data_IF_264371717497
#
_entry.id   IF_264371717497
#
_cell.length_a   1.000
_cell.length_b   1.000
_cell.length_c   1.000
_cell.angle_alpha   90.00
_cell.angle_beta   90.00
_cell.angle_gamma   90.00
#
_symmetry.space_group_name_H-M   'P 1'
#
loop_
_entity.id
_entity.type
_entity.pdbx_description
1 polymer ?
#
# COMPACT_ATOMS: atom_id res chain seq x y z
N UNK A 1 1.36 -1.14 -12.18
CA UNK A 1 -0.22 -1.33 -12.34
C UNK A 1 -1.24 -2.00 -10.74
N UNK A 2 -2.37 -1.04 -9.83
CA UNK A 2 -2.77 -1.70 -9.13
C UNK A 2 -3.52 -2.84 -8.99
N UNK A 3 -4.01 -3.28 -9.90
CA UNK A 3 -5.14 -4.31 -10.62
C UNK A 3 -4.76 -4.75 -11.97
N UNK A 4 -4.84 -6.35 -11.61
CA UNK A 4 -4.29 -6.88 -12.89
C UNK A 4 -5.82 -7.95 -12.90
N UNK A 5 -6.19 -8.89 -14.09
CA UNK A 5 -7.17 -9.81 -14.73
C UNK A 5 -6.45 -10.67 -13.25
N UNK A 6 -7.80 -11.12 -12.40
CA UNK A 6 -7.50 -12.26 -11.61
C UNK A 6 -7.39 -11.49 -10.06
N UNK A 7 -6.52 -10.38 -10.02
CA UNK A 7 -6.22 -9.82 -8.88
C UNK A 7 -4.23 -10.45 -8.73
N UNK A 8 -3.64 -9.58 -8.47
CA UNK A 8 -2.25 -10.07 -8.67
C UNK A 8 -1.48 -10.56 -7.21
N UNK A 9 -1.95 -10.22 -6.03
CA UNK A 9 -2.35 -10.15 -4.68
C UNK A 9 -3.38 -10.17 -3.66
N UNK A 10 -3.66 -10.80 -2.70
CA UNK A 10 -5.11 -11.42 -2.04
C UNK A 10 -5.70 -10.37 -1.59
N UNK A 11 -5.19 -9.10 -1.66
CA UNK A 11 -5.66 -7.65 -1.51
C UNK A 11 -7.02 -6.75 -2.04
N UNK A 12 -7.61 -6.16 -1.63
CA UNK A 12 -8.65 -5.40 -1.95
C UNK A 12 -7.89 -4.59 -2.97
N UNK A 13 -6.63 -3.88 -3.08
CA UNK A 13 -6.24 -2.84 -4.01
C UNK A 13 -5.99 -3.18 -5.56
N UNK A 14 -6.08 -5.24 -5.39
CA UNK A 14 -5.70 -5.30 -6.31
C UNK A 14 -7.26 -6.73 -7.05
N UNK A 15 -8.26 -5.99 -6.93
CA UNK A 15 -9.78 -5.80 -7.31
C UNK A 15 -9.83 -7.47 -7.16
N UNK A 16 -8.98 -8.09 -5.74
CA UNK A 16 -9.20 -9.66 -5.79
C UNK A 16 -10.34 -9.58 -4.66
N UNK A 17 -11.44 -9.82 -5.24
CA UNK A 17 -12.70 -9.69 -4.09
C UNK A 17 -13.09 -11.12 -3.48
N UNK A 18 -11.76 -11.68 -4.30
CA UNK A 18 -12.56 -14.20 -2.99
C UNK A 18 -11.09 -13.74 -2.51
N UNK A 19 -10.15 -12.73 -2.10
CA UNK A 19 -8.79 -12.83 -1.12
C UNK A 19 -7.76 -13.96 -1.70
N UNK A 20 -7.79 -13.92 -3.05
CA UNK A 20 -7.31 -15.21 -3.99
C UNK A 20 -6.70 -14.36 -5.42
N UNK A 21 -5.28 -14.73 -5.47
CA UNK A 21 -4.52 -14.09 -6.38
C UNK A 21 -4.39 -14.97 -7.47
N UNK A 22 -5.43 -14.89 -8.21
CA UNK A 22 -6.16 -16.22 -9.27
C UNK A 22 -4.98 -15.74 -10.72
N UNK A 23 -4.39 -14.61 -10.92
CA UNK A 23 -3.63 -14.10 -11.88
C UNK A 23 -2.55 -15.23 -11.86
N UNK A 24 -1.73 -15.69 -10.70
CA UNK A 24 -0.54 -16.80 -11.04
C UNK A 24 -0.77 -18.00 -11.51
N UNK A 25 -2.14 -18.49 -11.41
CA UNK A 25 -2.55 -19.70 -11.94
C UNK A 25 -3.21 -20.00 -13.07
N UNK A 26 -3.37 -18.60 -13.70
CA UNK A 26 -4.24 -18.84 -14.99
C UNK A 26 -3.37 -17.86 -15.92
N UNK A 27 -2.53 -18.50 -16.76
CA UNK A 27 -1.83 -17.97 -18.19
C UNK A 27 -2.37 -16.61 -19.05
N UNK A 28 -4.01 -16.87 -18.99
CA UNK A 28 -4.41 -16.12 -19.76
C UNK A 28 -4.44 -14.79 -19.13
N UNK A 29 -4.74 -14.79 -18.11
CA UNK A 29 -4.84 -13.48 -17.16
C UNK A 29 -3.55 -12.76 -17.50
N UNK A 30 -2.42 -13.25 -17.50
CA UNK A 30 -1.25 -12.58 -17.71
C UNK A 30 -0.54 -12.58 -19.52
N UNK A 31 -1.25 -13.65 -19.64
CA UNK A 31 -1.47 -13.07 -21.17
C UNK A 31 -1.58 -11.55 -22.15
N UNK A 32 -3.15 -11.41 -21.03
CA UNK A 32 -3.79 -10.06 -21.12
C UNK A 32 -3.08 -8.97 -20.60
N UNK A 33 -2.38 -9.08 -19.38
CA UNK A 33 -1.72 -8.04 -18.79
C UNK A 33 0.12 -8.01 -19.65
N UNK A 34 0.45 -8.45 -20.23
CA UNK A 34 1.04 -8.25 -21.40
C UNK A 34 0.95 -7.57 -22.94
N UNK A 35 -0.18 -8.31 -22.86
CA UNK A 35 -1.35 -7.37 -24.10
C UNK A 35 -1.28 -5.87 -23.45
N UNK A 36 -2.03 -5.61 -22.80
CA UNK A 36 -2.20 -4.55 -22.35
C UNK A 36 -0.72 -3.51 -21.86
N UNK A 37 0.08 -4.31 -21.59
CA UNK A 37 1.29 -3.48 -21.14
C UNK A 37 1.57 -2.80 -22.93
N UNK A 38 2.11 -4.23 -23.64
CA UNK A 38 1.81 -3.69 -25.19
C UNK A 38 1.24 -2.64 -25.59
N UNK A 39 -0.27 -2.10 -25.36
CA UNK A 39 -0.82 -0.81 -26.38
C UNK A 39 -0.23 0.01 -25.17
N UNK A 40 -0.35 -0.06 -23.94
CA UNK A 40 0.55 1.16 -23.21
C UNK A 40 1.77 1.52 -23.65
N UNK A 41 2.95 0.62 -23.85
CA UNK A 41 4.04 0.97 -24.29
C UNK A 41 3.97 1.52 -25.59
N UNK A 42 2.81 1.10 -27.03
CA UNK A 42 2.73 1.79 -28.15
C UNK A 42 2.11 3.01 -27.91
N UNK A 43 1.14 3.57 -26.87
CA UNK A 43 1.19 4.79 -26.57
C UNK A 43 2.21 6.22 -26.10
N UNK A 44 3.09 5.12 -25.18
CA UNK A 44 3.71 6.53 -24.78
C UNK A 44 5.12 5.83 -25.23
N UNK A 45 5.73 5.20 -25.35
CA UNK A 45 7.36 4.90 -26.27
C UNK A 45 8.07 6.02 -26.42
N UNK A 46 6.95 7.23 -27.08
CA UNK A 46 7.41 8.26 -27.85
C UNK A 46 7.10 9.87 -27.11
N UNK A 47 7.23 9.17 -25.76
CA UNK A 47 6.39 10.52 -24.66
C UNK A 47 7.80 10.45 -23.83
N UNK A 48 8.43 11.69 -23.54
CA UNK A 48 9.69 11.85 -22.52
C UNK A 48 9.40 12.38 -21.76
N UNK A 49 8.31 12.85 -21.55
CA UNK A 49 7.26 12.98 -19.86
C UNK A 49 6.99 11.66 -19.04
N UNK A 50 7.19 10.36 -19.54
CA UNK A 50 6.75 9.44 -19.08
C UNK A 50 8.23 8.74 -18.77
N UNK A 51 8.44 8.48 -17.67
CA UNK A 51 10.11 8.03 -16.79
C UNK A 51 9.76 6.27 -16.84
N UNK A 52 9.19 5.50 -17.25
CA UNK A 52 9.03 4.23 -17.05
C UNK A 52 8.06 3.73 -17.15
N UNK A 53 7.81 2.43 -17.00
CA UNK A 53 6.61 1.99 -16.71
C UNK A 53 6.94 0.52 -15.40
N UNK A 54 5.83 0.68 -14.60
CA UNK A 54 5.27 -0.22 -13.35
C UNK A 54 4.56 -1.65 -13.58
N UNK A 55 4.92 -2.47 -14.44
CA UNK A 55 4.41 -3.81 -14.82
C UNK A 55 3.28 -4.07 -13.59
N UNK A 56 3.55 -4.61 -12.57
CA UNK A 56 2.95 -5.24 -11.64
C UNK A 56 2.73 -4.03 -10.26
N UNK A 57 1.85 -3.57 -9.38
CA UNK A 57 2.29 -3.45 -8.22
C UNK A 57 1.80 -4.48 -7.14
N UNK A 58 2.93 -4.33 -6.01
CA UNK A 58 3.06 -5.12 -5.00
C UNK A 58 2.05 -6.78 -5.44
N UNK A 59 2.62 -7.55 -5.90
CA UNK A 59 2.49 -8.88 -6.52
C UNK A 59 2.65 -9.48 -5.04
N UNK A 60 1.74 -10.99 -5.25
CA UNK A 60 1.99 -11.77 -4.41
C UNK A 60 1.56 -13.37 -4.43
N UNK A 61 3.31 -13.41 -5.07
CA UNK A 61 3.28 -15.10 -5.82
C UNK A 61 3.44 -16.15 -4.76
N UNK A 62 2.82 -16.91 -3.97
CA UNK A 62 3.07 -17.87 -2.82
C UNK A 62 4.43 -18.61 -3.04
N UNK A 63 4.31 -19.23 -4.75
CA UNK A 63 5.64 -20.07 -5.23
C UNK A 63 6.49 -19.18 -5.41
N UNK A 64 6.60 -18.16 -5.35
CA UNK A 64 7.81 -17.60 -5.17
C UNK A 64 8.68 -17.22 -6.57
N UNK A 65 8.63 -18.09 -7.47
CA UNK A 65 9.33 -17.95 -9.13
C UNK A 65 8.53 -17.73 -9.93
N UNK A 66 7.40 -17.43 -10.04
CA UNK A 66 6.32 -17.31 -11.24
C UNK A 66 6.56 -15.56 -11.40
N UNK A 67 6.50 -15.01 -10.65
CA UNK A 67 6.69 -13.63 -10.43
C UNK A 67 8.21 -13.18 -11.07
N UNK A 68 9.22 -13.67 -11.01
CA UNK A 68 10.18 -13.39 -12.00
C UNK A 68 10.08 -14.10 -13.50
N UNK A 69 9.65 -15.39 -13.43
CA UNK A 69 9.57 -16.02 -14.95
C UNK A 69 8.53 -15.13 -15.41
N UNK A 70 7.31 -14.29 -14.82
CA UNK A 70 6.36 -13.39 -15.68
C UNK A 70 7.32 -12.25 -15.73
N UNK A 71 8.01 -11.89 -15.41
CA UNK A 71 9.35 -10.35 -15.97
C UNK A 71 10.07 -10.61 -16.61
N UNK A 72 10.46 -11.92 -16.70
CA UNK A 72 11.54 -12.07 -17.69
C UNK A 72 10.12 -12.57 -19.44
N UNK A 73 8.91 -12.40 -18.95
CA UNK A 73 7.87 -12.70 -20.31
C UNK A 73 7.64 -11.04 -20.67
N UNK A 74 7.21 -10.83 -19.64
CA UNK A 74 6.55 -8.99 -20.15
C UNK A 74 8.21 -8.26 -20.48
N UNK A 75 8.72 -8.46 -20.09
CA UNK A 75 10.37 -7.55 -20.18
C UNK A 75 10.56 -7.52 -21.95
N UNK A 76 10.91 -8.54 -22.68
CA UNK A 76 11.04 -8.58 -24.05
C UNK A 76 10.06 -8.26 -24.92
N UNK A 77 8.42 -8.12 -24.18
CA UNK A 77 7.23 -7.86 -24.93
C UNK A 77 7.11 -6.24 -25.17
N UNK A 78 7.32 -5.57 -23.85
CA UNK A 78 7.85 -4.22 -23.31
C UNK A 78 9.30 -4.07 -24.66
N UNK A 79 9.90 -3.89 -24.72
CA UNK A 79 11.33 -3.84 -25.26
C UNK A 79 11.43 -3.72 -26.81
N UNK A 80 10.63 -4.56 -27.45
CA UNK A 80 10.18 -4.71 -28.84
C UNK A 80 9.43 -3.97 -29.22
N UNK A 81 8.71 -2.98 -28.79
CA UNK A 81 7.67 -1.84 -28.86
C UNK A 81 8.68 -0.39 -28.38
N UNK A 82 9.18 -0.61 -26.94
CA UNK A 82 9.67 0.49 -26.52
C UNK A 82 11.48 0.04 -25.58
N UNK A 83 12.32 0.00 -26.12
CA UNK A 83 13.94 0.19 -25.74
C UNK A 83 14.35 0.88 -24.81
N UNK A 84 13.58 2.46 -24.64
CA UNK A 84 14.39 3.57 -23.85
C UNK A 84 13.40 3.53 -22.65
N UNK A 85 12.19 3.31 -22.53
CA UNK A 85 11.71 3.54 -20.88
C UNK A 85 12.47 2.41 -19.84
N UNK A 86 12.25 3.09 -18.53
CA UNK A 86 12.74 2.19 -17.67
C UNK A 86 11.41 1.06 -16.95
N UNK A 87 12.01 0.01 -16.87
CA UNK A 87 10.92 -1.07 -16.27
C UNK A 87 11.26 -0.72 -14.27
N UNK A 88 10.26 -0.44 -13.95
CA UNK A 88 10.16 -0.12 -12.55
C UNK A 88 9.66 -1.81 -11.67
N UNK A 89 10.46 -2.55 -11.34
CA UNK A 89 10.27 -3.90 -10.90
C UNK A 89 9.72 -4.44 -9.53
N UNK A 90 8.38 -4.50 -9.18
CA UNK A 90 8.28 -4.81 -7.78
C UNK A 90 8.73 -6.22 -7.21
N UNK A 91 8.96 -6.10 -6.39
CA UNK A 91 9.89 -7.17 -5.37
C UNK A 91 8.60 -8.34 -5.02
N UNK A 92 8.46 -9.42 -4.83
CA UNK A 92 7.15 -10.35 -3.96
C UNK A 92 6.55 -9.85 -3.22
N UNK A 93 5.62 -10.38 -2.23
CA UNK A 93 5.21 -10.45 -1.07
C UNK A 93 5.06 -8.43 -0.68
N UNK A 94 4.21 -8.34 -1.68
CA UNK A 94 4.08 -6.42 -1.44
C UNK A 94 5.21 -5.91 -1.83
N UNK A 95 6.11 -5.64 -2.38
CA UNK A 95 7.14 -5.30 -3.07
C UNK A 95 8.34 -5.63 -1.53
N UNK A 96 7.94 -6.73 -1.00
CA UNK A 96 9.48 -6.72 0.13
C UNK A 96 10.24 -7.89 0.63
N UNK A 97 10.18 -8.72 -0.91
CA UNK A 97 11.39 -9.63 -0.95
C UNK A 97 11.71 -9.91 -2.43
N UNK A 98 13.04 -10.35 -2.87
CA UNK A 98 13.62 -11.47 -3.78
C UNK A 98 13.88 -12.29 -4.00
N UNK A 99 13.45 -13.40 -3.44
CA UNK A 99 13.18 -14.77 -3.30
C UNK A 99 13.26 -14.74 -4.39
N UNK A 100 14.34 -15.89 -5.04
CA UNK A 100 14.31 -16.37 -6.49
C UNK A 100 14.17 -15.71 -7.84
N UNK A 101 14.91 -14.74 -7.08
CA UNK A 101 15.68 -13.91 -8.42
C UNK A 101 16.87 -13.73 -8.77
N UNK A 102 17.17 -14.52 -9.90
CA UNK A 102 18.37 -15.04 -10.29
C UNK A 102 19.69 -13.89 -10.65
N UNK A 103 18.78 -13.19 -11.73
CA UNK A 103 18.97 -12.17 -12.38
C UNK A 103 18.51 -11.39 -12.49
N UNK A 104 19.27 -10.05 -13.27
CA UNK A 104 18.65 -8.15 -13.73
C UNK A 104 18.29 -8.43 -15.00
N UNK A 105 16.99 -7.69 -15.22
CA UNK A 105 16.68 -7.36 -16.23
C UNK A 105 16.87 -5.84 -16.38
N UNK A 106 17.91 -5.75 -18.18
CA UNK A 106 17.97 -4.75 -18.28
C UNK A 106 17.02 -3.42 -18.61
N UNK A 107 18.24 -2.40 -18.36
CA UNK A 107 17.19 -1.28 -18.28
C UNK A 107 15.81 -1.26 -17.27
N UNK A 108 16.30 -1.78 -15.84
CA UNK A 108 14.99 -1.73 -14.83
C UNK A 108 16.01 -1.27 -13.75
N UNK A 109 15.02 -0.94 -12.87
CA UNK A 109 14.60 -0.35 -11.68
C UNK A 109 14.20 -1.49 -10.85
N UNK A 110 14.72 -1.48 -9.13
CA UNK A 110 13.70 -2.69 -8.60
C UNK A 110 12.97 -1.70 -7.61
N UNK A 111 11.91 -1.89 -7.38
CA UNK A 111 10.99 -1.10 -5.93
C UNK A 111 10.77 -2.10 -5.24
N UNK A 112 10.56 -1.56 -3.77
CA UNK A 112 10.69 -1.80 -2.33
C UNK A 112 9.42 -0.79 -1.94
N UNK A 113 7.96 -1.32 -1.01
CA UNK A 113 7.43 -0.67 -0.21
C UNK A 113 8.03 -0.46 1.28
N UNK A 114 8.27 0.39 1.62
CA UNK A 114 8.89 0.67 3.04
C UNK A 114 8.45 1.06 4.37
N UNK A 115 6.64 -0.08 4.02
CA UNK A 115 5.86 0.56 5.43
C UNK A 115 6.73 -0.05 6.69
N UNK A 116 6.37 0.93 7.50
CA UNK A 116 6.98 0.42 9.14
C UNK A 116 5.41 0.74 9.61
N UNK A 117 5.38 -1.03 10.83
CA UNK A 117 4.60 -1.31 11.59
C UNK A 117 4.16 0.01 12.61
N UNK A 118 5.34 0.50 12.97
CA UNK A 118 4.91 1.61 14.16
C UNK A 118 4.41 2.98 13.49
N UNK A 119 3.94 2.90 12.08
CA UNK A 119 3.37 3.87 11.39
C UNK A 119 1.53 4.03 11.26
N UNK A 120 1.05 2.51 11.94
CA UNK A 120 0.02 1.62 11.80
C UNK A 120 -0.78 1.62 13.39
N UNK A 121 -2.20 2.19 13.03
CA UNK A 121 -2.64 1.71 14.85
C UNK A 121 -2.88 0.96 15.43
N UNK A 122 -2.68 0.06 14.69
CA UNK A 122 -2.17 -1.38 15.41
C UNK A 122 -0.69 -1.62 15.85
N UNK A 123 0.04 -0.64 15.28
CA UNK A 123 1.61 -0.86 15.61
C UNK A 123 2.37 -0.56 16.72
N UNK A 124 3.07 -0.67 17.34
CA UNK A 124 3.88 -0.16 18.42
C UNK A 124 4.26 1.75 17.89
N UNK A 125 4.18 2.37 19.07
CA UNK A 125 4.16 3.65 19.08
C UNK A 125 5.39 3.56 18.79
N UNK A 126 5.81 4.74 17.59
CA UNK A 126 7.32 5.12 17.81
C UNK A 126 8.10 6.46 18.40
N UNK A 127 8.44 5.99 19.38
CA UNK A 127 9.65 7.10 20.17
C UNK A 127 10.88 7.58 20.00
N UNK A 128 11.48 7.12 18.86
CA UNK A 128 12.56 7.48 18.22
C UNK A 128 13.86 6.72 19.36
N UNK A 129 13.51 5.74 19.55
CA UNK A 129 14.58 4.93 20.55
C UNK A 129 15.61 4.58 19.61
N UNK A 130 16.68 4.46 20.13
CA UNK A 130 18.09 3.87 18.92
C UNK A 130 17.67 2.03 18.42
N UNK A 131 17.01 1.92 19.08
CA UNK A 131 16.30 0.20 18.88
C UNK A 131 15.26 0.09 17.84
N UNK A 132 14.05 1.11 17.75
CA UNK A 132 13.49 1.01 16.96
C UNK A 132 13.72 2.01 16.00
N UNK A 133 14.82 2.81 15.70
CA UNK A 133 15.54 3.54 14.52
C UNK A 133 16.54 2.14 14.30
N UNK A 134 17.04 1.72 14.69
CA UNK A 134 17.80 0.14 14.41
C UNK A 134 17.27 -0.30 13.32
N UNK A 135 15.71 -1.02 14.54
CA UNK A 135 14.93 -2.06 13.71
C UNK A 135 14.48 -1.56 12.03
N UNK A 136 14.00 0.03 12.19
CA UNK A 136 13.98 0.39 10.66
C UNK A 136 14.97 0.29 9.73
N UNK A 137 15.75 0.42 10.06
CA UNK A 137 17.13 0.37 9.15
C UNK A 137 17.44 -1.15 8.59
N UNK A 138 17.73 -1.73 9.35
CA UNK A 138 17.51 -3.33 9.36
C UNK A 138 16.90 -3.96 8.51
N UNK A 139 15.31 -3.43 8.57
CA UNK A 139 13.93 -4.20 8.03
C UNK A 139 14.03 -3.48 6.47
N UNK A 140 14.30 -2.22 6.00
CA UNK A 140 14.94 -1.71 4.84
C UNK A 140 16.19 -2.30 4.34
N UNK A 141 17.33 -2.44 5.15
CA UNK A 141 18.15 -3.48 4.42
C UNK A 141 17.49 -4.56 3.80
N UNK A 142 17.27 -5.36 4.62
CA UNK A 142 16.37 -6.55 4.36
C UNK A 142 16.08 -6.63 2.89
N UNK A 143 14.83 -5.64 2.23
CA UNK A 143 14.13 -5.79 1.78
C UNK A 143 15.15 -5.16 0.22
N UNK A 144 16.14 -4.13 0.44
CA UNK A 144 17.06 -3.32 -0.59
C UNK A 144 18.04 -4.67 -0.63
N UNK A 145 18.27 -5.88 -0.23
CA UNK A 145 19.54 -6.57 -0.45
C UNK A 145 19.74 -6.88 -1.97
N UNK A 146 18.65 -7.21 -2.26
CA UNK A 146 18.82 -7.79 -3.64
C UNK A 146 19.63 -6.76 -4.59
N UNK A 147 19.38 -5.51 -4.35
CA UNK A 147 19.46 -4.22 -5.25
C UNK A 147 21.24 -3.90 -4.91
N UNK A 148 21.53 -3.64 -3.02
CA UNK A 148 23.02 -3.61 -3.01
C UNK A 148 23.78 -4.90 -3.75
N UNK A 149 23.50 -6.36 -3.74
CA UNK A 149 24.59 -7.46 -4.45
C UNK A 149 24.12 -7.57 -5.54
N UNK A 150 23.81 -6.95 -6.24
CA UNK A 150 24.01 -6.91 -8.22
C UNK A 150 23.84 -5.56 -8.42
N UNK A 151 24.08 -4.90 -7.54
CA UNK A 151 24.76 -3.21 -7.42
C UNK A 151 23.90 -2.24 -9.03
N UNK A 152 22.37 -2.45 -8.58
CA UNK A 152 21.09 -2.26 -9.76
C UNK A 152 20.57 -0.71 -8.88
N UNK A 153 19.72 -0.19 -9.33
CA UNK A 153 19.07 0.42 -9.14
C UNK A 153 18.00 0.43 -7.86
N UNK A 154 17.72 1.08 -6.99
CA UNK A 154 16.60 0.52 -6.14
C UNK A 154 15.98 2.04 -6.36
N UNK A 155 14.50 1.68 -6.03
CA UNK A 155 13.40 3.02 -5.75
C UNK A 155 12.65 2.26 -4.35
N UNK A 156 12.27 3.12 -3.80
CA UNK A 156 11.32 2.98 -2.83
C UNK A 156 10.12 3.66 -3.37
N UNK A 157 9.20 2.58 -3.85
CA UNK A 157 7.86 2.78 -4.14
C UNK A 157 6.50 3.79 -3.75
N UNK A 158 6.53 2.85 -2.23
CA UNK A 158 5.50 3.46 -1.15
C UNK A 158 6.06 3.29 -0.07
N UNK A 159 6.23 4.50 0.51
CA UNK A 159 5.80 4.10 2.13
C UNK A 159 5.27 5.46 3.17
N UNK A 160 4.83 5.90 4.18
CA UNK A 160 4.29 6.89 4.88
C UNK A 160 3.31 6.29 6.06
N UNK A 161 3.06 6.82 7.11
CA UNK A 161 2.41 6.36 7.91
C UNK A 161 0.70 6.75 7.97
N UNK A 162 0.28 5.68 8.89
CA UNK A 162 -1.40 6.39 8.70
C UNK A 162 -1.49 7.39 9.79
N UNK A 163 -2.22 8.68 9.53
CA UNK A 163 -2.20 10.15 10.55
C UNK A 163 -3.80 9.43 11.52
N UNK A 164 -3.52 10.12 12.43
CA UNK A 164 -4.96 9.87 13.18
C UNK A 164 -5.50 10.55 13.19
N UNK A 165 -7.14 11.01 13.35
CA UNK A 165 -8.02 11.81 12.97
C UNK A 165 -8.84 12.49 14.24
N UNK A 166 -8.66 14.09 14.22
CA UNK A 166 -8.70 14.20 15.56
C UNK A 166 -10.48 14.21 16.43
N UNK A 167 -10.83 14.12 15.31
CA UNK A 167 -13.21 13.70 15.55
C UNK A 167 -12.76 12.48 15.90
N UNK A 168 -11.72 11.55 15.89
CA UNK A 168 -12.57 10.12 16.63
C UNK A 168 -10.92 9.78 17.41
N UNK A 169 -9.73 10.55 17.91
CA UNK A 169 -9.20 10.16 18.77
C UNK A 169 -8.45 11.38 19.64
N UNK A 170 -8.95 11.50 20.55
CA UNK A 170 -8.40 12.42 21.68
C UNK A 170 -6.72 13.10 21.83
N UNK A 171 -6.33 11.68 21.17
CA UNK A 171 -4.62 12.04 21.57
C UNK A 171 -4.32 12.24 19.71
N UNK A 172 -4.80 12.47 18.95
CA UNK A 172 -4.74 12.24 17.84
C UNK A 172 -3.24 13.20 17.34
N UNK A 173 -3.12 14.81 17.99
CA UNK A 173 -1.98 15.19 17.71
C UNK A 173 -0.61 14.63 18.10
N UNK A 174 -0.85 14.07 19.41
CA UNK A 174 0.46 13.57 19.78
C UNK A 174 0.76 12.24 18.83
N UNK A 175 -0.22 11.32 18.50
CA UNK A 175 0.46 10.56 17.75
C UNK A 175 0.40 10.87 16.28
N UNK A 176 0.09 12.16 15.70
CA UNK A 176 0.50 12.72 14.52
C UNK A 176 1.89 13.14 14.78
N UNK A 177 2.38 13.84 15.42
CA UNK A 177 3.70 14.02 15.98
C UNK A 177 4.73 12.94 15.98
N UNK A 178 4.11 11.73 16.53
CA UNK A 178 5.34 10.35 16.23
C UNK A 178 5.27 9.77 14.89
N UNK A 179 4.26 10.40 13.95
CA UNK A 179 4.32 9.56 12.84
C UNK A 179 5.17 10.40 11.99
N UNK A 180 5.17 12.15 12.24
CA UNK A 180 5.95 12.52 11.45
C UNK A 180 7.43 12.25 12.13
N UNK A 181 7.55 12.03 13.30
CA UNK A 181 9.08 11.45 13.60
C UNK A 181 9.41 10.39 13.42
N UNK A 182 8.40 9.49 12.88
CA UNK A 182 8.96 7.70 12.28
C UNK A 182 8.79 8.19 10.58
N UNK A 183 8.51 9.49 10.09
CA UNK A 183 8.90 9.04 8.91
C UNK A 183 10.19 10.28 8.63
N UNK A 184 10.18 10.77 9.51
CA UNK A 184 11.96 11.28 9.63
C UNK A 184 12.85 10.55 9.68
N UNK A 185 13.17 9.56 10.41
CA UNK A 185 13.57 8.51 10.60
C UNK A 185 13.96 8.01 9.31
N UNK A 186 12.77 7.27 8.58
CA UNK A 186 12.62 6.44 7.38
C UNK A 186 13.40 7.65 6.21
N UNK A 187 13.51 8.65 5.95
CA UNK A 187 13.95 9.46 5.01
C UNK A 187 15.24 10.13 5.55
N UNK A 188 15.93 9.79 6.50
CA UNK A 188 17.16 9.95 6.80
C UNK A 188 18.04 8.44 6.73
N UNK A 189 16.97 7.46 6.44
CA UNK A 189 18.05 6.24 6.67
C UNK A 189 17.47 6.34 4.71
N UNK A 190 16.98 6.36 3.94
CA UNK A 190 16.63 6.56 2.37
C UNK A 190 17.93 7.48 1.87
N UNK A 191 18.10 8.90 2.48
CA UNK A 191 19.55 9.79 2.33
C UNK A 191 20.40 9.23 2.61
N UNK A 192 20.80 8.39 3.75
CA UNK A 192 21.88 7.66 4.09
C UNK A 192 22.39 6.54 2.99
N UNK A 193 21.47 6.28 2.82
CA UNK A 193 21.72 4.84 1.35
C UNK A 193 21.78 5.48 -0.11
N UNK A 194 21.10 6.91 -0.24
CA UNK A 194 21.20 7.35 -1.62
C UNK A 194 20.01 6.86 -2.45
N UNK A 195 18.87 6.49 -1.46
CA UNK A 195 17.51 5.57 -2.56
C UNK A 195 16.46 6.87 -2.76
N UNK A 196 16.41 6.92 -4.24
CA UNK A 196 14.56 7.45 -4.41
C UNK A 196 13.40 7.19 -3.93
N UNK A 197 12.73 7.92 -3.40
CA UNK A 197 11.66 7.41 -3.09
C UNK A 197 10.28 8.49 -3.70
N UNK A 198 9.26 7.70 -3.29
CA UNK A 198 7.93 7.89 -3.70
C UNK A 198 7.45 8.14 -2.52
N UNK A 199 6.25 9.08 -1.58
CA UNK A 199 5.37 8.95 -0.84
C UNK A 199 3.85 8.67 -1.03
N UNK A 200 3.19 7.60 -0.31
CA UNK A 200 2.07 7.05 -0.41
C UNK A 200 1.16 8.00 0.78
N UNK A 201 0.38 9.28 0.30
CA UNK A 201 0.08 9.27 -1.01
C UNK A 201 0.40 11.41 -1.21
N UNK A 202 0.29 11.45 -2.61
CA UNK A 202 -0.32 12.74 -2.58
C UNK A 202 -2.04 13.40 -2.04
N UNK A 203 -2.56 13.10 -2.17
CA UNK A 203 -4.24 13.31 -1.99
C UNK A 203 -4.77 12.42 -1.48
N UNK A 204 -5.70 12.16 -0.77
CA UNK A 204 -6.76 11.21 0.05
C UNK A 204 -8.05 12.19 0.97
N UNK A 205 -8.56 10.90 1.83
CA UNK A 205 -9.43 11.55 2.50
C UNK A 205 -8.87 11.77 4.07
N UNK A 206 -7.93 11.93 4.20
CA UNK A 206 -7.10 12.09 5.31
C UNK A 206 -6.45 10.88 6.07
N UNK A 207 -6.51 10.34 5.49
CA UNK A 207 -5.45 9.05 6.00
C UNK A 207 -4.32 8.86 6.05
N UNK A 208 -3.42 9.25 5.08
CA UNK A 208 -1.60 9.38 4.54
C UNK A 208 -1.78 10.93 3.75
N UNK A 209 -2.69 11.49 2.95
CA UNK A 209 -2.08 12.34 1.94
C UNK A 209 -1.70 13.58 2.07
N UNK A 210 -1.12 14.12 1.40
CA UNK A 210 -0.19 15.35 1.51
C UNK A 210 -1.48 16.30 1.78
N UNK A 211 -2.27 16.13 1.03
CA UNK A 211 -3.87 16.85 0.58
C UNK A 211 -4.55 15.85 0.69
N UNK A 212 -5.53 16.72 1.66
CA UNK A 212 -6.82 15.65 2.21
C UNK A 212 -8.11 16.20 2.36
N UNK A 213 -9.32 15.13 1.83
CA UNK A 213 -10.70 16.45 1.95
C UNK A 213 -10.60 17.20 3.40
N UNK A 214 -11.57 17.96 3.39
CA UNK A 214 -11.27 19.07 4.54
C UNK A 214 -12.13 18.02 5.48
N UNK A 215 -11.96 18.09 6.97
CA UNK A 215 -12.96 17.26 7.69
C UNK A 215 -14.24 17.77 7.90
N UNK A 216 -14.29 18.93 7.68
CA UNK A 216 -15.89 19.80 7.78
C UNK A 216 -16.64 19.78 6.30
N UNK A 217 -15.89 19.28 5.12
CA UNK A 217 -16.57 18.59 3.74
C UNK A 217 -17.84 18.69 3.85
N UNK A 218 -18.82 18.43 3.04
CA UNK A 218 -20.12 18.04 2.93
C UNK A 218 -20.12 16.69 2.70
N UNK A 219 -18.99 15.97 1.84
CA UNK A 219 -18.34 14.44 2.31
C UNK A 219 -18.29 13.67 3.16
N UNK A 220 -17.32 14.10 4.02
CA UNK A 220 -16.79 13.88 5.59
C UNK A 220 -17.93 13.76 6.31
N UNK A 221 -18.62 15.05 6.66
CA UNK A 221 -19.62 15.15 7.54
C UNK A 221 -21.02 13.90 7.07
N UNK A 222 -21.28 13.48 5.62
CA UNK A 222 -22.42 12.38 5.40
C UNK A 222 -21.70 10.66 5.86
N UNK A 223 -20.44 10.88 5.74
CA UNK A 223 -19.98 9.39 5.91
C UNK A 223 -19.34 9.33 7.28
N UNK A 224 -19.41 10.33 8.37
CA UNK A 224 -18.60 10.09 9.73
C UNK A 224 -19.67 9.07 10.90
N UNK A 225 -20.44 8.82 10.52
CA UNK A 225 -22.05 7.57 11.41
C UNK A 225 -21.09 6.23 10.74
N UNK A 226 -21.06 6.25 9.55
CA UNK A 226 -20.46 5.06 8.75
C UNK A 226 -18.68 4.97 9.24
N UNK A 227 -17.96 5.66 9.34
CA UNK A 227 -16.62 5.73 9.83
C UNK A 227 -16.24 4.88 11.23
N UNK A 228 -17.80 5.55 12.39
CA UNK A 228 -17.73 5.28 13.89
C UNK A 228 -17.39 3.21 13.76
N UNK A 229 -18.97 2.89 12.74
CA UNK A 229 -18.96 1.80 13.04
C UNK A 229 -18.38 1.20 11.94
N UNK A 230 -17.34 1.78 11.01
CA UNK A 230 -16.33 0.74 10.21
C UNK A 230 -15.24 1.06 11.23
N UNK A 231 -15.05 1.59 12.05
CA UNK A 231 -13.47 1.39 13.19
C UNK A 231 -14.34 0.25 14.07
N UNK A 232 -15.30 0.38 14.68
CA UNK A 232 -15.60 -0.45 15.52
C UNK A 232 -15.38 -2.03 15.09
N UNK A 233 -15.90 -2.33 13.93
CA UNK A 233 -15.78 -3.18 13.14
C UNK A 233 -14.51 -3.59 12.26
N UNK A 234 -13.63 -2.76 12.38
CA UNK A 234 -12.50 -3.45 11.85
C UNK A 234 -12.16 -3.73 10.53
N UNK A 235 -13.32 -2.75 9.70
CA UNK A 235 -13.40 -2.98 8.33
C UNK A 235 -12.63 -2.52 7.27
N UNK A 236 -11.67 -1.88 7.65
CA UNK A 236 -10.45 -0.95 7.03
C UNK A 236 -9.24 -2.22 7.53
N UNK A 237 -8.80 -2.45 6.27
CA UNK A 237 -7.57 -3.04 6.09
C UNK A 237 -6.12 -2.20 6.45
N UNK A 238 -6.27 -1.16 6.23
CA UNK A 238 -5.15 -0.03 6.02
C UNK A 238 -5.11 0.88 7.41
N UNK A 239 -6.34 1.43 7.81
CA UNK A 239 -6.15 1.99 8.88
C UNK A 239 -6.90 1.52 10.01
N UNK A 240 -6.66 0.34 10.30
CA UNK A 240 -7.12 -0.67 11.34
C UNK A 240 -6.83 -0.17 12.40
N UNK A 241 -7.91 0.34 13.50
CA UNK A 241 -7.53 0.56 14.76
C UNK A 241 -8.18 -1.03 15.68
N UNK A 242 -7.51 -0.94 16.80
CA UNK A 242 -7.75 -1.81 17.85
C UNK A 242 -9.57 -1.97 18.41
N UNK A 243 -9.68 -2.92 18.35
CA UNK A 243 -11.36 -3.67 18.64
C UNK A 243 -12.05 -4.24 19.32
N UNK A 244 -11.61 -4.30 21.15
CA UNK A 244 -11.57 -5.37 21.75
C UNK A 244 -13.05 -6.50 21.88
N UNK A 245 -13.82 -5.80 21.15
CA UNK A 245 -15.16 -6.90 20.65
C UNK A 245 -14.79 -7.50 19.70
N UNK A 246 -14.04 -7.15 18.47
CA UNK A 246 -13.48 -8.23 17.34
C UNK A 246 -12.31 -8.87 18.15
N UNK A 247 -11.37 -8.43 18.47
CA UNK A 247 -10.32 -9.13 19.61
C UNK A 247 -11.31 -10.53 20.22
N UNK A 248 -11.65 -10.09 21.13
CA UNK A 248 -12.58 -11.18 21.82
C UNK A 248 -13.11 -12.06 21.13
N UNK A 249 -13.35 -12.24 19.78
CA UNK A 249 -13.83 -13.21 19.26
C UNK A 249 -12.85 -13.53 17.93
N UNK A 250 -12.04 -12.83 17.39
CA UNK A 250 -10.55 -13.61 16.57
C UNK A 250 -9.67 -14.16 17.21
N UNK A 251 -9.33 -13.93 18.50
CA UNK A 251 -8.04 -14.29 18.97
C UNK A 251 -8.21 -15.61 19.76
N UNK A 252 -9.71 -15.58 19.88
CA UNK A 252 -9.67 -17.02 20.54
C UNK A 252 -10.19 -18.44 19.52
N UNK A 253 -10.53 -17.67 18.08
CA UNK A 253 -10.49 -18.52 16.92
C UNK A 253 -9.36 -18.74 16.61
N UNK A 254 -8.38 -17.68 16.46
CA UNK A 254 -7.01 -18.10 16.20
C UNK A 254 -6.19 -18.66 16.70
N UNK A 255 -6.12 -18.72 18.08
CA UNK A 255 -5.73 -19.81 18.78
C UNK A 255 -6.07 -20.93 18.69
N UNK A 256 -7.31 -21.45 19.23
CA UNK A 256 -7.93 -22.82 18.38
C UNK A 256 -7.55 -23.58 16.93
N UNK A 257 -7.44 -22.46 16.24
CA UNK A 257 -7.15 -23.44 14.78
C UNK A 257 -5.51 -23.45 14.97
N UNK A 258 -4.25 -22.42 15.60
CA UNK A 258 -3.52 -23.03 15.62
C UNK A 258 -2.78 -24.06 16.23
N UNK A 259 -4.08 -24.00 17.22
CA UNK A 259 -3.40 -25.59 18.27
C UNK A 259 -3.71 -26.78 17.62
N UNK A 260 -5.63 -26.67 16.87
CA UNK A 260 -5.82 -27.63 16.13
C UNK A 260 -4.99 -28.11 14.51
N UNK A 261 -4.47 -27.09 13.92
CA UNK A 261 -3.73 -27.07 12.59
C UNK A 261 -2.29 -26.40 13.05
N UNK A 262 -1.12 -26.60 13.04
CA UNK A 262 -0.15 -25.84 13.54
C UNK A 262 0.15 -25.03 12.13
N UNK A 263 0.01 -25.86 11.23
CA UNK A 263 0.71 -25.23 9.96
C UNK A 263 -0.29 -24.19 8.87
N UNK A 264 -1.85 -23.46 9.83
CA UNK A 264 -1.93 -22.29 9.54
C UNK A 264 -1.01 -21.31 9.99
N UNK A 265 -0.23 -21.43 10.64
CA UNK A 265 0.39 -20.25 11.20
C UNK A 265 2.02 -19.93 9.53
N UNK A 266 1.81 -20.81 8.97
CA UNK A 266 2.61 -20.75 7.55
C UNK A 266 1.38 -19.91 6.57
N UNK A 267 0.52 -19.96 6.54
CA UNK A 267 -0.62 -19.72 5.26
C UNK A 267 -0.17 -18.56 4.79
N UNK A 268 0.32 -18.38 3.52
CA UNK A 268 0.76 -16.90 2.59
C UNK A 268 -0.21 -15.68 2.84
N UNK A 269 0.37 -14.80 2.70
CA UNK A 269 1.34 -14.58 3.11
C UNK A 269 2.15 -14.03 4.22
N UNK A 270 3.35 -15.56 4.53
CA UNK A 270 3.91 -15.48 6.07
C UNK A 270 3.73 -14.66 6.92
N UNK A 271 4.11 -13.07 6.53
CA UNK A 271 4.40 -12.06 7.70
C UNK A 271 3.06 -12.00 8.36
N UNK A 272 1.75 -12.44 7.76
CA UNK A 272 0.04 -12.46 8.64
C UNK A 272 0.29 -13.19 9.38
N UNK A 273 -0.05 -12.90 10.63
CA UNK A 273 -0.73 -14.24 11.61
C UNK A 273 -2.13 -14.63 11.09
N UNK A 274 -2.37 -15.61 11.71
CA UNK A 274 -3.83 -16.62 11.51
C UNK A 274 -4.99 -15.12 12.11
N UNK A 275 -4.99 -14.63 13.15
CA UNK A 275 -5.64 -13.49 13.26
C UNK A 275 -5.92 -12.46 12.44
N UNK A 276 -4.62 -11.97 11.10
CA UNK A 276 -4.70 -10.93 10.38
C UNK A 276 -5.51 -11.90 9.08
N UNK A 277 -5.40 -13.29 8.89
CA UNK A 277 -6.09 -14.16 7.99
C UNK A 277 -7.23 -14.14 7.85
N UNK A 278 -7.87 -14.65 9.01
CA UNK A 278 -9.32 -14.18 9.53
C UNK A 278 -9.97 -13.23 9.56
N UNK A 279 -9.56 -12.14 10.03
CA UNK A 279 -9.68 -10.82 9.93
C UNK A 279 -10.26 -10.53 8.38
N UNK A 280 -9.25 -10.49 7.69
CA UNK A 280 -8.88 -10.35 6.37
C UNK A 280 -10.62 -11.37 5.82
N UNK A 281 -10.60 -12.60 5.73
CA UNK A 281 -11.68 -13.27 5.31
C UNK A 281 -12.98 -13.09 5.98
N UNK A 282 -12.80 -12.68 7.09
CA UNK A 282 -14.38 -12.32 7.87
C UNK A 282 -14.71 -10.87 7.79
N UNK A 283 -13.95 -9.76 8.41
CA UNK A 283 -14.03 -8.62 8.63
C UNK A 283 -14.12 -8.03 7.17
N UNK A 284 -13.03 -8.21 6.71
CA UNK A 284 -12.56 -7.43 5.72
C UNK A 284 -13.24 -7.54 4.43
N UNK A 285 -13.73 -8.42 4.38
CA UNK A 285 -14.26 -9.25 2.96
C UNK A 285 -15.79 -9.63 3.09
N UNK A 286 -16.35 -10.38 3.77
CA UNK A 286 -17.45 -10.44 3.94
C UNK A 286 -18.51 -9.80 4.63
N UNK A 287 -17.93 -8.95 5.48
CA UNK A 287 -18.37 -8.08 6.51
C UNK A 287 -18.71 -6.68 5.90
N UNK A 288 -17.59 -6.67 5.14
CA UNK A 288 -17.26 -5.52 4.31
C UNK A 288 -18.48 -5.50 3.03
N UNK A 289 -18.45 -6.47 2.41
CA UNK A 289 -20.00 -6.31 1.21
C UNK A 289 -21.06 -6.12 1.48
N UNK A 290 -21.43 -6.36 2.86
CA UNK A 290 -22.53 -6.33 3.66
C UNK A 290 -22.59 -5.13 3.82
N UNK A 291 -21.71 -4.02 4.00
CA UNK A 291 -21.60 -2.81 4.27
C UNK A 291 -21.51 -1.90 3.32
N UNK A 292 -21.66 -2.44 2.07
CA UNK A 292 -21.43 -1.57 1.20
C UNK A 292 -22.67 -1.04 0.69
N UNK A 293 -23.79 -1.63 1.12
CA UNK A 293 -25.27 -0.81 0.75
C UNK A 293 -25.54 -0.19 1.00
N UNK A 294 -25.08 -0.02 2.83
CA UNK A 294 -25.27 0.54 4.06
C UNK A 294 -24.44 2.18 3.60
N UNK A 295 -23.41 2.33 3.15
CA UNK A 295 -22.64 2.87 2.89
C UNK A 295 -23.07 3.49 2.01
N UNK A 296 -23.94 3.06 0.72
CA UNK A 296 -24.47 3.28 -0.25
C UNK A 296 -25.55 4.49 0.15
N UNK A 297 -26.44 3.84 1.00
CA UNK A 297 -27.98 4.61 1.51
C UNK A 297 -27.81 5.59 2.21
N UNK A 298 -26.15 5.96 2.55
CA UNK A 298 -25.72 7.59 3.19
C UNK A 298 -26.23 8.33 2.18
N UNK A 299 -26.29 8.15 0.98
CA UNK A 299 -26.64 9.48 -0.50
C UNK A 299 -28.09 8.78 -0.86
N UNK A 300 -28.50 7.69 -0.47
CA UNK A 300 -29.82 7.68 -1.37
C UNK A 300 -30.74 8.92 -1.57
N UNK A 301 -31.21 9.54 -0.35
CA UNK A 301 -31.82 10.58 -0.75
C UNK A 301 -31.21 12.46 -0.72
N UNK A 302 -29.95 12.24 -1.39
CA UNK A 302 -29.21 13.26 -2.28
C UNK A 302 -29.95 14.05 -3.67
N UNK A 303 -29.74 15.26 -3.28
CA UNK A 303 -29.98 15.60 -4.81
C UNK A 303 -29.47 15.53 -5.88
N UNK A 304 -29.06 16.13 -7.15
CA UNK A 304 -28.05 16.21 -7.90
C UNK A 304 -26.92 17.59 -7.58
N UNK A 305 -27.52 18.37 -6.99
CA UNK A 305 -27.13 19.33 -6.48
C UNK A 305 -26.38 19.17 -5.08
N UNK A 306 -26.77 18.30 -4.47
CA UNK A 306 -25.89 17.29 -3.04
C UNK A 306 -24.63 16.81 -3.04
N UNK A 307 -24.91 15.18 -4.40
CA UNK A 307 -23.97 14.79 -5.06
C UNK A 307 -23.13 15.70 -5.26
N UNK A 308 -23.58 16.93 -6.30
CA UNK A 308 -22.21 17.82 -6.68
C UNK A 308 -21.30 18.26 -6.01
N UNK A 309 -22.21 18.88 -4.60
CA UNK A 309 -21.51 19.25 -3.59
C UNK A 309 -20.21 18.85 -2.47
N UNK A 310 -20.74 17.27 -2.53
CA UNK A 310 -20.29 15.87 -2.03
C UNK A 310 -18.86 15.95 -2.95
N UNK A 311 -18.91 15.49 -4.06
CA UNK A 311 -17.97 15.41 -4.77
C UNK A 311 -16.85 16.64 -5.12
N UNK A 312 -17.70 17.64 -4.98
CA UNK A 312 -16.75 19.07 -4.85
C UNK A 312 -15.69 18.99 -3.82
N UNK A 313 -15.91 18.41 -2.68
CA UNK A 313 -15.39 17.98 -1.40
C UNK A 313 -13.86 17.38 -1.77
N UNK A 314 -13.67 16.91 -2.87
CA UNK A 314 -12.19 16.44 -3.65
C UNK A 314 -11.62 17.23 -4.56
N UNK A 315 -12.26 18.39 -4.82
CA UNK A 315 -11.10 19.27 -5.83
C UNK A 315 -10.13 19.81 -4.48
N UNK A 316 -9.02 20.28 -5.36
CA UNK A 316 -7.88 20.56 -4.51
C UNK A 316 -7.94 21.73 -3.89
N UNK A 317 -8.79 22.73 -4.16
CA UNK A 317 -8.80 23.95 -4.03
C UNK A 317 -9.88 23.64 -2.59
N UNK A 318 -10.89 22.73 -2.60
CA UNK A 318 -11.26 22.62 -1.55
C UNK A 318 -10.57 21.88 -0.23
N UNK A 319 -9.62 21.16 -0.47
CA UNK A 319 -9.02 20.26 0.39
C UNK A 319 -7.65 20.87 1.33
N UNK A 320 -7.01 20.24 2.33
CA UNK A 320 -6.43 21.29 3.27
C UNK A 320 -5.07 20.60 3.28
N UNK A 321 -3.88 20.89 3.63
CA UNK A 321 -2.62 20.41 3.52
C UNK A 321 -2.62 19.89 4.70
N UNK A 322 -1.41 18.78 4.60
CA UNK A 322 -0.54 18.45 5.84
C UNK A 322 0.22 18.79 6.19
N UNK A 323 0.52 19.60 6.82
CA UNK A 323 1.49 20.71 6.60
C UNK A 323 3.04 20.42 7.76
N UNK A 324 2.82 19.12 8.45
CA UNK A 324 3.89 18.53 9.20
C UNK A 324 4.51 17.45 8.05
N UNK A 325 3.93 17.22 7.68
CA UNK A 325 4.01 16.10 6.42
C UNK A 325 4.57 16.78 5.46
N UNK A 326 4.16 17.87 4.89
CA UNK A 326 4.61 18.71 3.88
C UNK A 326 5.88 19.38 4.37
N UNK A 327 6.48 19.87 5.12
CA UNK A 327 7.60 20.58 6.02
C UNK A 327 8.32 19.21 5.69
N UNK A 328 8.35 18.21 6.26
CA UNK A 328 9.43 17.03 6.43
C UNK A 328 9.83 16.78 5.18
N UNK A 329 8.64 16.62 3.92
CA UNK A 329 9.24 15.86 2.56
C UNK A 329 9.55 17.25 1.90
N UNK A 330 9.24 18.46 2.04
CA UNK A 330 10.46 19.77 1.61
C UNK A 330 11.24 19.43 2.08
N UNK A 331 11.67 19.33 3.34
CA UNK A 331 13.57 19.56 4.20
C UNK A 331 14.28 18.48 3.68
N UNK A 332 13.63 17.15 3.33
CA UNK A 332 14.92 16.32 2.35
C UNK A 332 14.84 16.48 1.41
N UNK A 333 14.08 17.06 0.41
CA UNK A 333 13.92 16.98 -0.96
C UNK A 333 14.73 18.18 -0.79
N UNK A 334 14.78 19.29 -0.57
CA UNK A 334 16.00 20.15 -0.67
C UNK A 334 17.58 20.00 -0.27
N UNK A 335 17.61 19.19 0.62
CA UNK A 335 19.22 18.04 1.24
C UNK A 335 19.48 17.38 0.17
N UNK A 336 19.26 16.97 -0.76
CA UNK A 336 19.57 16.36 -2.56
C UNK A 336 19.72 16.92 -3.29
N UNK A 337 19.60 18.39 -3.26
CA UNK A 337 20.01 19.39 -3.81
C UNK A 337 21.59 19.77 -3.55
N UNK A 338 22.34 19.69 -2.72
CA UNK A 338 23.79 20.21 -2.53
C UNK A 338 23.99 18.83 -2.64
#
# INVERSE_FOLDING_TARGET
MHALPGGQNPDWHSDSGSKYAAFWDHKDFQDRAIWLWEEIATHYKSNPWVAGYNPINEPCDELHHRLPAFYDRIEPKIRAIDPHHILWLDGNTFAMEWKHFEHVLPSAAYSIHDYAAMGFPTGERFKGTPEQVSSLERTFLRKASFMQTHKVVAWNGEFGPVYSDPRMDSSAAEINQERYNLLGAQLKIYDKYQIPWSIWLYKDIGVQGMVHTDPDSLWNRTIQPFLEKKRRLQLDSWGKYPSPEISSVIDPLAKFINEVCPEATNTYPTPWNTQRHLARAVMETFMAQAFAMEFASLFKDFTMEELDGAAKSFRFDRCVQRKGLNKIMSEHAKGREQ
#
